data_IF_694543802843
#
_entry.id   IF_694543802843
#
_cell.length_a   1.000
_cell.length_b   1.000
_cell.length_c   1.000
_cell.angle_alpha   90.00
_cell.angle_beta   90.00
_cell.angle_gamma   90.00
#
_symmetry.space_group_name_H-M   'P 1'
#
loop_
_entity.id
_entity.type
_entity.pdbx_description
1 polymer ?
#
# COMPACT_ATOMS: atom_id res chain seq x y z
N UNK A 1 33.72 45.21 13.09
CA UNK A 1 32.86 45.15 12.45
C UNK A 1 32.95 44.84 11.01
N UNK A 2 32.09 43.60 11.05
CA UNK A 2 31.55 42.87 9.54
C UNK A 2 30.56 41.65 9.75
N UNK A 3 29.98 41.33 10.47
CA UNK A 3 29.34 39.78 10.87
C UNK A 3 28.78 39.51 9.02
N UNK A 4 29.25 39.51 8.17
CA UNK A 4 28.07 39.44 6.80
C UNK A 4 27.46 38.02 7.54
N UNK A 5 26.07 39.07 7.68
CA UNK A 5 25.33 37.80 8.01
C UNK A 5 24.34 37.30 6.65
N UNK A 6 24.25 36.21 6.30
CA UNK A 6 24.15 35.16 5.48
C UNK A 6 23.07 35.85 4.46
N UNK A 7 22.53 36.51 4.31
CA UNK A 7 21.36 37.22 3.32
C UNK A 7 21.62 38.20 2.30
N UNK A 8 21.85 37.36 1.42
CA UNK A 8 21.85 38.49 -0.15
C UNK A 8 22.34 37.31 -1.61
N UNK A 9 21.73 36.75 -2.12
CA UNK A 9 22.10 35.97 -3.50
C UNK A 9 20.19 35.87 -3.73
N UNK A 10 19.50 35.59 -5.02
CA UNK A 10 17.90 35.46 -4.87
C UNK A 10 18.21 33.96 -4.42
N UNK A 11 17.18 33.55 -3.86
CA UNK A 11 17.02 32.07 -2.69
C UNK A 11 16.55 31.64 -3.81
N UNK A 12 17.86 30.65 -4.29
CA UNK A 12 17.00 29.14 -4.70
C UNK A 12 16.26 28.50 -3.71
N UNK A 13 15.20 27.96 -4.52
CA UNK A 13 14.42 27.23 -3.38
C UNK A 13 14.67 26.40 -2.57
N UNK A 14 14.49 26.45 -1.20
CA UNK A 14 15.35 25.68 -0.19
C UNK A 14 14.95 24.33 -0.79
N UNK A 15 15.68 23.55 -0.52
CA UNK A 15 15.68 21.97 -0.19
C UNK A 15 14.45 21.71 0.56
N UNK A 16 13.38 21.39 0.53
CA UNK A 16 12.17 20.51 1.49
C UNK A 16 12.58 19.74 2.06
N UNK A 17 11.92 19.74 3.38
CA UNK A 17 12.20 18.37 4.66
C UNK A 17 12.22 17.40 3.95
N UNK A 18 11.09 17.28 3.48
CA UNK A 18 11.10 15.57 2.74
C UNK A 18 12.30 15.18 1.93
N UNK A 19 12.55 15.96 1.03
CA UNK A 19 14.30 16.11 0.10
C UNK A 19 15.53 15.89 1.01
N UNK A 20 15.63 16.63 2.22
CA UNK A 20 16.52 16.42 3.22
C UNK A 20 16.68 15.13 3.94
N UNK A 21 15.37 14.64 3.67
CA UNK A 21 15.24 13.15 4.52
C UNK A 21 14.81 11.75 4.03
N UNK A 22 15.09 12.22 2.82
CA UNK A 22 15.07 10.76 1.75
C UNK A 22 13.32 10.49 1.55
N UNK A 23 12.37 10.91 1.90
CA UNK A 23 10.90 10.31 1.88
C UNK A 23 10.07 11.21 1.34
N UNK A 24 9.38 10.25 0.46
CA UNK A 24 8.59 11.13 -1.02
C UNK A 24 7.28 11.76 -0.30
N UNK A 25 6.83 11.02 1.07
CA UNK A 25 5.86 11.78 1.87
C UNK A 25 6.01 13.05 2.09
N UNK A 26 4.92 14.17 2.26
CA UNK A 26 5.57 15.51 2.67
C UNK A 26 5.54 15.65 3.79
N UNK A 27 6.74 15.73 4.44
CA UNK A 27 7.23 16.31 5.74
C UNK A 27 6.73 17.68 6.45
N UNK A 28 6.03 18.31 5.86
CA UNK A 28 5.69 20.15 6.37
C UNK A 28 4.43 20.13 7.27
N UNK A 29 3.64 19.05 7.44
CA UNK A 29 2.37 19.21 8.28
C UNK A 29 2.08 19.45 9.95
N UNK A 30 3.61 19.27 10.44
CA UNK A 30 3.75 19.07 11.84
C UNK A 30 4.97 19.85 12.81
N UNK A 31 5.35 19.81 14.05
CA UNK A 31 6.61 20.21 14.35
C UNK A 31 8.01 19.74 13.93
N UNK A 32 8.95 20.26 14.10
CA UNK A 32 10.04 19.81 13.14
C UNK A 32 10.69 18.38 12.85
N UNK A 33 10.55 17.74 14.11
CA UNK A 33 10.84 15.84 13.78
C UNK A 33 10.09 15.62 13.61
N UNK A 34 8.56 15.27 14.45
CA UNK A 34 7.71 14.45 14.15
C UNK A 34 7.02 14.54 12.87
N UNK A 35 7.07 15.29 11.82
CA UNK A 35 6.28 15.31 10.45
C UNK A 35 7.14 14.46 9.60
N UNK A 36 8.78 14.54 9.60
CA UNK A 36 9.70 13.52 9.17
C UNK A 36 9.66 11.88 9.49
N UNK A 37 9.15 11.70 10.81
CA UNK A 37 8.96 10.35 11.40
C UNK A 37 7.27 9.37 11.13
N UNK A 38 6.18 10.85 11.11
CA UNK A 38 5.46 9.92 10.75
C UNK A 38 5.29 9.78 8.97
N UNK A 39 6.13 10.63 7.97
CA UNK A 39 6.10 10.72 7.11
C UNK A 39 6.61 9.31 6.40
N UNK A 40 7.76 8.75 7.06
CA UNK A 40 8.62 7.53 6.85
C UNK A 40 8.01 6.25 7.50
N UNK A 41 6.76 6.64 8.77
CA UNK A 41 6.22 5.60 8.52
C UNK A 41 5.40 5.14 7.63
N UNK A 42 4.58 6.31 7.51
CA UNK A 42 3.29 6.53 6.29
C UNK A 42 3.95 5.73 5.21
N UNK A 43 5.19 6.19 4.56
CA UNK A 43 5.60 5.82 3.13
C UNK A 43 5.49 4.10 3.42
N UNK A 44 6.73 3.58 4.38
CA UNK A 44 6.95 2.05 4.46
C UNK A 44 5.33 1.61 4.69
N UNK A 45 4.32 1.66 5.35
CA UNK A 45 2.96 1.06 5.37
C UNK A 45 2.67 1.12 4.31
N UNK A 46 2.32 2.06 3.41
CA UNK A 46 1.54 2.67 2.55
C UNK A 46 2.05 2.33 1.07
N UNK A 47 3.17 2.63 1.07
CA UNK A 47 4.09 2.61 -0.59
C UNK A 47 4.85 1.48 -1.03
N UNK A 48 5.01 0.62 0.91
CA UNK A 48 5.94 -0.39 0.36
C UNK A 48 5.42 -1.44 0.90
N UNK A 49 4.71 -1.96 2.14
CA UNK A 49 3.50 -3.25 2.24
C UNK A 49 2.54 -3.29 1.79
N UNK A 50 1.68 -2.18 1.42
CA UNK A 50 0.39 -2.35 1.21
C UNK A 50 0.43 -2.61 -0.47
N UNK A 51 1.46 -1.71 -1.10
CA UNK A 51 1.13 -1.55 -2.22
C UNK A 51 1.68 -2.96 -3.22
N UNK A 52 3.20 -3.17 -2.66
CA UNK A 52 3.62 -4.50 -3.15
C UNK A 52 2.99 -5.78 -2.43
N UNK A 53 1.72 -6.13 -1.38
CA UNK A 53 1.10 -7.36 -1.48
C UNK A 53 0.06 -6.68 -2.70
N UNK A 54 -0.77 -5.80 -2.49
CA UNK A 54 -2.02 -5.44 -3.78
C UNK A 54 -1.03 -5.73 -5.31
N UNK A 55 0.01 -5.46 -4.90
CA UNK A 55 0.95 -5.60 -6.48
C UNK A 55 1.05 -7.23 -6.76
N UNK A 56 1.10 -8.00 -6.19
CA UNK A 56 1.58 -9.15 -5.86
C UNK A 56 -0.04 -9.96 -6.12
N UNK A 57 -1.29 -9.51 -5.10
CA UNK A 57 -2.35 -9.85 -5.42
C UNK A 57 -2.91 -9.38 -6.87
N UNK A 58 -2.55 -8.64 -7.68
CA UNK A 58 -2.75 -8.09 -9.36
C UNK A 58 -2.25 -8.68 -10.09
N UNK A 59 -0.89 -9.64 -10.07
CA UNK A 59 -0.21 -10.21 -10.84
C UNK A 59 -1.49 -11.58 -10.67
N UNK A 60 -0.94 -12.29 -9.41
CA UNK A 60 -2.12 -13.82 -9.59
C UNK A 60 -3.35 -13.72 -10.28
N UNK A 61 -3.95 -12.18 -10.35
CA UNK A 61 -5.36 -11.78 -11.32
C UNK A 61 -5.07 -11.50 -12.18
N UNK A 62 -3.54 -11.94 -12.65
CA UNK A 62 -3.39 -11.58 -14.06
C UNK A 62 -3.50 -9.69 -15.18
N UNK A 63 -3.58 -9.18 -13.75
CA UNK A 63 -4.00 -7.65 -14.00
C UNK A 63 -2.62 -7.20 -14.02
N UNK A 64 -2.13 -6.00 -14.53
CA UNK A 64 -0.91 -4.89 -14.64
C UNK A 64 -1.42 -3.55 -13.42
N UNK A 65 -2.58 -3.53 -13.69
CA UNK A 65 -3.13 -2.38 -12.75
C UNK A 65 -4.10 -2.94 -11.30
N UNK A 66 -3.55 -2.10 -10.71
CA UNK A 66 -3.96 -2.55 -8.92
C UNK A 66 -5.89 -1.61 -8.88
N UNK A 67 -6.63 -2.42 -8.64
CA UNK A 67 -8.05 -2.18 -8.84
C UNK A 67 -8.64 -2.56 -6.80
N UNK A 68 -9.90 -1.90 -6.73
CA UNK A 68 -10.06 -1.92 -5.44
C UNK A 68 -10.12 -3.49 -5.01
N UNK A 69 -10.05 -4.76 -5.72
CA UNK A 69 -10.47 -6.15 -5.28
C UNK A 69 -8.65 -6.03 -4.43
N UNK A 70 -7.65 -5.76 -5.22
CA UNK A 70 -6.46 -6.17 -5.10
C UNK A 70 -5.89 -5.87 -3.21
N UNK A 71 -6.74 -4.55 -2.87
CA UNK A 71 -6.49 -3.58 -1.92
C UNK A 71 -7.70 -4.31 -0.73
N UNK A 72 -8.83 -4.85 -1.20
CA UNK A 72 -9.78 -5.90 -0.55
C UNK A 72 -9.25 -7.18 0.42
N UNK A 73 -8.29 -7.82 -0.32
CA UNK A 73 -8.01 -9.01 -0.29
C UNK A 73 -6.46 -8.86 0.76
N UNK A 74 -6.80 -8.03 1.42
CA UNK A 74 -5.20 -7.93 2.02
C UNK A 74 -5.79 -6.82 3.42
N UNK A 75 -6.85 -6.03 3.30
CA UNK A 75 -6.55 -4.85 4.52
C UNK A 75 -7.81 -6.15 5.54
N UNK A 76 -7.49 -5.97 6.64
CA UNK A 76 -9.03 -6.69 7.31
C UNK A 76 -9.49 -5.56 8.37
N UNK A 77 -11.15 -5.87 8.56
CA UNK A 77 -11.77 -4.87 8.96
C UNK A 77 -11.94 -3.34 8.20
N UNK A 78 -11.76 -3.17 7.58
CA UNK A 78 -11.49 -1.73 6.86
C UNK A 78 -12.78 -1.78 5.54
N UNK A 79 -13.75 -1.44 5.60
CA UNK A 79 -14.41 -1.14 4.19
C UNK A 79 -14.13 -0.69 3.13
N UNK A 80 -13.92 -1.22 1.58
CA UNK A 80 -13.30 -0.85 0.72
C UNK A 80 -14.49 -0.75 -0.33
N UNK A 81 -14.98 0.18 -0.59
CA UNK A 81 -16.13 0.76 -2.41
C UNK A 81 -15.21 -0.13 -3.28
N UNK A 82 -16.16 -1.07 -3.80
CA UNK A 82 -16.32 -1.56 -5.12
C UNK A 82 -14.72 -2.60 -5.08
N UNK A 83 -14.58 -3.29 -4.02
CA UNK A 83 -14.10 -4.62 -3.33
C UNK A 83 -14.45 -6.18 -3.56
N UNK A 84 -15.71 -5.90 -3.46
CA UNK A 84 -16.29 -7.40 -3.33
C UNK A 84 -16.24 -7.76 -1.84
N UNK A 85 -15.75 -9.43 -1.94
CA UNK A 85 -16.07 -10.17 -1.27
C UNK A 85 -14.96 -11.27 -1.24
N UNK A 86 -14.29 -12.33 -0.13
CA UNK A 86 -13.25 -13.09 -0.31
C UNK A 86 -14.40 -14.20 -0.64
N UNK A 87 -13.80 -14.80 -2.09
CA UNK A 87 -15.02 -16.11 -2.49
C UNK A 87 -14.73 -17.21 -1.06
N UNK A 88 -16.04 -17.46 -0.70
CA UNK A 88 -16.04 -18.42 0.70
C UNK A 88 -17.59 -18.95 0.64
N UNK A 89 -17.72 -20.51 0.35
CA UNK A 89 -19.03 -21.06 0.53
C UNK A 89 -18.70 -22.08 1.62
N UNK A 90 -19.88 -22.02 2.54
CA UNK A 90 -20.07 -23.24 3.89
C UNK A 90 -20.38 -24.41 3.32
N UNK A 91 -19.31 -25.02 3.93
CA UNK A 91 -19.59 -26.86 3.34
C UNK A 91 -20.91 -27.17 3.36
N UNK A 92 -21.79 -27.02 4.24
CA UNK A 92 -23.07 -27.71 4.26
C UNK A 92 -24.04 -26.91 2.85
N UNK A 93 -23.50 -25.91 1.94
CA UNK A 93 -24.19 -25.30 0.96
C UNK A 93 -23.47 -26.38 -0.01
N UNK A 94 -22.37 -26.73 -0.26
CA UNK A 94 -21.90 -28.04 -0.96
C UNK A 94 -22.94 -28.72 -1.51
N UNK A 95 -22.62 -29.29 -2.68
CA UNK A 95 -23.62 -30.58 -3.00
C UNK A 95 -22.93 -31.55 -2.49
N UNK A 96 -23.49 -32.92 -2.09
CA UNK A 96 -23.11 -34.58 -1.81
C UNK A 96 -22.44 -34.69 -3.36
N UNK A 97 -21.24 -34.99 -2.95
CA UNK A 97 -20.27 -35.85 -3.87
C UNK A 97 -20.70 -36.80 -4.22
N UNK A 98 -21.66 -37.28 -5.17
CA UNK A 98 -21.94 -38.18 -5.79
C UNK A 98 -20.20 -39.38 -5.93
N UNK A 99 -20.17 -40.51 -5.79
CA UNK A 99 -18.93 -41.18 -5.98
C UNK A 99 -18.59 -41.12 -7.49
N UNK A 100 -17.32 -41.23 -7.30
CA UNK A 100 -16.93 -40.92 -9.26
C UNK A 100 -16.89 -42.68 -9.32
N UNK A 101 -17.43 -43.30 -10.35
CA UNK A 101 -17.22 -44.59 -10.93
C UNK A 101 -15.79 -45.08 -10.98
N UNK A 102 -15.52 -45.80 -9.86
CA UNK A 102 -13.90 -45.93 -10.12
C UNK A 102 -13.75 -47.10 -11.69
N UNK A 103 -13.17 -46.11 -12.30
CA UNK A 103 -12.80 -46.81 -13.81
C UNK A 103 -11.61 -47.89 -13.58
N UNK A 104 -12.12 -49.16 -12.96
CA UNK A 104 -11.43 -50.79 -12.99
C UNK A 104 -10.30 -50.80 -14.25
N UNK A 105 -9.34 -50.25 -14.22
CA UNK A 105 -8.31 -50.64 -15.03
C UNK A 105 -8.23 -52.08 -15.24
N UNK A 106 -8.37 -52.59 -16.03
CA UNK A 106 -8.59 -54.07 -16.65
C UNK A 106 -6.60 -54.35 -17.24
#
# INVERSE_FOLDING_TARGET
>A
MSDRGKGGKSRAKAKTRSARAGVQLPAERVGAGAPVYLAAVLEYLAVVEVVELAGNAAHDNKKTRLIPRHLLLLLGGVTIGQGGVLPNMQAVLLRKKTEEPVVSKE
#
